data_IF_463592209458
#
_entry.id   IF_463592209458
#
_cell.length_a   1.000
_cell.length_b   1.000
_cell.length_c   1.000
_cell.angle_alpha   90.00
_cell.angle_beta   90.00
_cell.angle_gamma   90.00
#
_symmetry.space_group_name_H-M   'P 1'
#
loop_
_entity.id
_entity.type
_entity.pdbx_description
1 polymer ?
#
# COMPACT_ATOMS: atom_id res chain seq x y z
N UNK A 1 8.31 -11.04 19.47
CA UNK A 1 8.02 -9.72 18.65
C UNK A 1 7.83 -10.15 17.13
N UNK A 2 6.50 -9.38 16.72
CA UNK A 2 6.83 -10.10 14.88
C UNK A 2 6.89 -9.08 14.13
N UNK A 3 7.71 -9.36 13.74
CA UNK A 3 8.59 -8.08 12.16
C UNK A 3 7.85 -7.18 12.26
N UNK A 4 8.09 -5.91 12.16
CA UNK A 4 7.69 -4.98 11.56
C UNK A 4 7.70 -4.53 10.32
N UNK A 5 6.74 -4.90 9.42
CA UNK A 5 6.88 -4.47 7.75
C UNK A 5 5.85 -3.81 7.74
N UNK A 6 5.68 -2.85 6.84
CA UNK A 6 4.76 -2.35 5.61
C UNK A 6 5.25 -2.33 3.81
N UNK A 7 4.29 -2.37 3.39
CA UNK A 7 4.41 -1.75 1.83
C UNK A 7 3.48 -1.37 1.59
N UNK A 8 3.98 -0.85 0.16
CA UNK A 8 2.72 0.41 -0.06
C UNK A 8 3.65 1.17 -1.59
N UNK A 9 2.86 2.13 -2.01
CA UNK A 9 2.93 3.18 -2.90
C UNK A 9 3.38 4.92 -2.43
N UNK A 10 4.07 5.38 -3.39
CA UNK A 10 4.63 6.49 -3.31
C UNK A 10 4.69 7.51 -4.89
N UNK A 11 3.85 8.65 -4.14
CA UNK A 11 4.36 9.54 -5.99
C UNK A 11 6.00 9.47 -5.85
N UNK A 12 5.71 9.39 -7.49
CA UNK A 12 7.27 9.63 -8.20
C UNK A 12 8.41 9.86 -7.58
N UNK A 13 7.91 11.45 -7.09
CA UNK A 13 9.11 12.09 -6.82
C UNK A 13 9.32 11.98 -5.59
N UNK A 14 9.26 11.05 -4.24
CA UNK A 14 9.72 10.54 -3.22
C UNK A 14 11.01 9.72 -3.42
N UNK A 15 12.20 10.07 -2.86
CA UNK A 15 13.52 9.18 -2.46
C UNK A 15 13.16 8.83 -1.07
N UNK A 16 13.96 7.64 -1.25
CA UNK A 16 13.93 6.48 -0.43
C UNK A 16 15.71 6.41 -0.06
N UNK A 17 16.19 6.90 1.12
CA UNK A 17 17.63 6.30 1.49
C UNK A 17 17.48 5.58 2.38
N UNK A 18 18.73 4.62 2.82
CA UNK A 18 19.16 3.98 3.60
C UNK A 18 19.04 4.40 5.17
N UNK A 19 18.71 3.74 5.86
CA UNK A 19 18.29 4.49 7.33
C UNK A 19 17.27 5.28 7.77
N UNK A 20 16.46 5.53 6.70
CA UNK A 20 15.42 6.67 6.83
C UNK A 20 14.02 5.76 6.84
N UNK A 21 13.03 6.59 7.22
CA UNK A 21 11.43 5.95 7.72
C UNK A 21 10.69 6.73 6.33
N UNK A 22 9.99 5.93 5.61
CA UNK A 22 9.75 5.74 4.58
C UNK A 22 8.38 7.00 4.42
N UNK A 23 8.11 7.75 5.64
CA UNK A 23 7.95 9.17 5.67
C UNK A 23 8.39 10.41 5.84
N UNK A 24 9.82 10.45 5.78
CA UNK A 24 10.90 11.24 5.85
C UNK A 24 11.36 11.77 4.83
N UNK A 25 12.14 12.86 4.81
CA UNK A 25 12.33 13.50 3.36
C UNK A 25 11.53 14.34 2.30
N UNK A 26 10.08 14.41 3.21
CA UNK A 26 9.23 15.35 2.46
C UNK A 26 7.89 14.31 2.09
N UNK A 27 8.25 12.68 2.73
CA UNK A 27 7.58 11.47 1.85
C UNK A 27 6.22 11.13 2.36
N UNK A 28 5.92 12.48 3.77
CA UNK A 28 4.98 11.85 5.00
C UNK A 28 3.63 12.51 4.05
N UNK A 29 3.02 12.91 2.97
CA UNK A 29 1.69 13.00 2.86
C UNK A 29 1.96 12.40 1.31
N UNK A 30 2.74 11.98 0.84
CA UNK A 30 3.22 11.36 -0.79
C UNK A 30 3.46 9.71 -0.78
N UNK A 31 3.12 9.19 0.14
CA UNK A 31 3.15 7.46 0.80
C UNK A 31 1.90 6.80 1.14
N UNK A 32 1.12 5.92 0.33
CA UNK A 32 0.57 5.46 1.06
C UNK A 32 0.81 3.78 1.73
N UNK A 33 0.63 3.54 2.40
CA UNK A 33 1.23 2.34 3.40
C UNK A 33 0.49 1.24 4.14
N UNK A 34 0.45 0.13 4.07
CA UNK A 34 -0.22 -0.92 4.40
C UNK A 34 0.29 -1.50 5.79
N UNK A 35 -0.12 -1.55 6.67
CA UNK A 35 0.54 -2.10 7.65
C UNK A 35 0.22 -3.29 8.19
N UNK A 36 1.00 -3.94 9.07
CA UNK A 36 0.70 -5.24 9.46
C UNK A 36 -0.36 -5.88 10.42
N UNK A 37 -1.07 -4.70 10.92
CA UNK A 37 -2.11 -4.67 11.50
C UNK A 37 -3.49 -4.36 10.56
N UNK A 38 -3.00 -4.13 9.41
CA UNK A 38 -4.45 -4.26 8.65
C UNK A 38 -4.60 -2.34 8.24
N UNK A 39 -3.86 -1.88 8.56
CA UNK A 39 -4.66 -0.47 8.65
C UNK A 39 -3.56 0.50 7.26
N UNK A 40 -4.86 0.95 6.36
CA UNK A 40 -4.30 1.55 5.82
C UNK A 40 -3.53 3.60 6.06
N UNK A 41 -2.25 3.60 6.03
CA UNK A 41 -2.02 4.99 6.40
C UNK A 41 -1.51 6.14 4.77
N UNK A 42 -2.08 7.24 5.34
CA UNK A 42 -1.58 8.21 4.55
C UNK A 42 -0.71 9.58 4.96
N UNK A 43 -1.70 10.63 5.25
CA UNK A 43 -2.05 11.72 6.24
C UNK A 43 -2.19 10.88 7.32
N UNK A 44 -3.71 10.91 7.50
CA UNK A 44 -3.95 9.38 8.55
C UNK A 44 -4.34 8.41 8.49
N UNK A 45 -4.44 7.67 9.25
CA UNK A 45 -4.87 5.59 9.09
C UNK A 45 -6.41 6.17 8.97
N UNK A 46 -6.38 4.75 8.20
CA UNK A 46 -8.07 4.10 7.92
C UNK A 46 -8.07 2.76 8.59
N UNK A 47 -9.00 2.32 9.00
CA UNK A 47 -9.00 0.44 9.75
C UNK A 47 -10.01 -0.19 8.86
N UNK A 48 -9.84 -1.54 8.68
CA UNK A 48 -10.77 -2.68 7.95
C UNK A 48 -10.31 -3.25 6.91
N UNK A 49 -9.04 -3.46 6.80
CA UNK A 49 -8.30 -3.87 6.06
C UNK A 49 -7.68 -5.36 6.88
N UNK A 50 -7.45 -6.72 6.44
CA UNK A 50 -7.12 -7.47 7.52
C UNK A 50 -5.80 -7.45 7.26
N UNK A 51 -5.32 -7.73 9.05
CA UNK A 51 -4.07 -7.91 9.37
C UNK A 51 -3.43 -9.41 8.61
N UNK A 52 -2.20 -8.82 7.99
CA UNK A 52 -1.19 -10.00 7.85
C UNK A 52 0.42 -10.61 8.54
N UNK A 53 0.57 -11.87 8.57
CA UNK A 53 1.81 -12.37 9.13
C UNK A 53 2.40 -12.66 8.55
N UNK A 54 3.62 -13.16 8.85
CA UNK A 54 4.70 -13.51 8.01
C UNK A 54 4.04 -15.32 7.99
N UNK A 55 4.88 -15.36 6.28
CA UNK A 55 4.62 -16.44 5.46
C UNK A 55 3.34 -16.13 4.48
N UNK A 56 2.10 -15.18 4.90
CA UNK A 56 1.51 -14.71 3.83
C UNK A 56 1.63 -13.62 2.69
N UNK A 57 1.16 -13.63 1.71
CA UNK A 57 1.47 -12.63 0.94
C UNK A 57 0.33 -11.62 0.48
N UNK A 58 1.68 -10.72 0.20
CA UNK A 58 0.64 -9.35 0.36
C UNK A 58 1.22 -8.22 -0.95
N UNK A 59 0.06 -8.39 -1.68
CA UNK A 59 -0.51 -7.35 -3.16
C UNK A 59 -0.30 -5.87 -3.27
N UNK A 60 0.13 -5.32 -4.06
CA UNK A 60 -0.43 -4.05 -4.10
C UNK A 60 -1.18 -3.87 -5.82
N UNK A 61 -2.09 -3.77 -6.39
CA UNK A 61 -2.43 -3.32 -8.00
C UNK A 61 -2.30 -2.01 -8.02
N UNK A 62 -2.16 -1.63 -8.57
CA UNK A 62 -2.20 0.12 -9.05
C UNK A 62 -2.86 0.11 -10.61
N UNK A 63 -4.23 0.58 -10.67
CA UNK A 63 -4.99 0.41 -11.65
C UNK A 63 -5.19 2.38 -12.16
N UNK A 64 -3.54 2.38 -13.06
CA UNK A 64 -3.19 3.56 -13.68
C UNK A 64 -4.28 3.87 -15.15
N UNK A 65 -5.52 3.32 -15.46
CA UNK A 65 -5.83 3.68 -16.96
C UNK A 65 -7.16 3.46 -16.55
N UNK A 66 -7.93 3.68 -15.06
CA UNK A 66 -9.21 4.32 -14.38
C UNK A 66 -8.74 5.89 -13.98
N UNK A 67 -9.92 6.82 -13.86
CA UNK A 67 -10.25 7.99 -13.75
C UNK A 67 -11.38 7.62 -12.48
N UNK A 68 -11.12 7.82 -11.79
CA UNK A 68 -9.85 7.95 -10.64
C UNK A 68 -9.05 7.03 -11.07
N UNK A 69 -7.84 7.10 -10.77
CA UNK A 69 -6.69 6.10 -10.45
C UNK A 69 -6.82 5.47 -9.37
N UNK A 70 -6.38 4.02 -9.39
CA UNK A 70 -6.93 3.31 -8.24
C UNK A 70 -5.48 2.30 -7.36
N UNK A 71 -5.20 2.12 -6.53
CA UNK A 71 -4.60 1.36 -5.84
C UNK A 71 -5.56 0.16 -4.97
N UNK A 72 -5.53 -0.33 -4.70
CA UNK A 72 -6.21 -2.45 -4.18
C UNK A 72 -4.78 -3.03 -3.85
N UNK A 73 -5.35 -3.44 -2.04
CA UNK A 73 -4.72 -4.06 -1.56
C UNK A 73 -4.84 -5.48 -1.34
N UNK A 74 -4.12 -6.63 -1.18
CA UNK A 74 -4.35 -8.17 -1.37
C UNK A 74 -3.54 -8.64 0.00
N UNK A 75 -4.34 -9.63 0.75
CA UNK A 75 -3.34 -10.07 1.54
C UNK A 75 -3.69 -12.06 1.51
N UNK A 76 -2.74 -13.14 0.66
CA UNK A 76 -3.32 -14.21 0.46
C UNK A 76 -4.42 -14.66 -0.98
N UNK A 77 -4.48 -13.05 -1.89
CA UNK A 77 -4.72 -13.20 -3.06
C UNK A 77 -6.70 -12.73 -2.72
N UNK A 78 -6.54 -12.30 -1.15
CA UNK A 78 -8.08 -11.95 -0.98
C UNK A 78 -8.32 -10.42 -0.89
N UNK A 79 -8.93 -9.85 -1.96
CA UNK A 79 -8.96 -7.98 -2.16
C UNK A 79 -9.44 -7.84 -0.38
N UNK A 80 -8.83 -6.32 -0.45
CA UNK A 80 -8.82 -5.92 0.96
C UNK A 80 -10.38 -4.86 0.79
N UNK A 81 -11.35 -4.48 1.59
CA UNK A 81 -11.80 -3.53 1.41
C UNK A 81 -12.02 -1.79 0.72
N UNK A 82 -10.60 -1.51 2.04
CA UNK A 82 -10.38 -0.54 1.35
C UNK A 82 -8.91 0.02 0.80
N UNK A 83 -9.46 0.47 0.05
CA UNK A 83 -8.23 1.22 -1.32
C UNK A 83 -8.49 2.58 -1.55
N UNK A 84 -6.83 2.78 -2.03
CA UNK A 84 -7.16 4.20 -2.74
C UNK A 84 -7.46 4.53 -3.89
N UNK A 85 -7.81 5.76 -4.19
CA UNK A 85 -8.38 6.65 -5.31
C UNK A 85 -7.64 7.41 -5.36
N UNK A 86 -7.84 8.10 -6.67
CA UNK A 86 -6.76 9.50 -7.09
C UNK A 86 -5.57 9.53 -6.66
N UNK A 87 -4.68 8.38 -7.17
CA UNK A 87 -3.45 8.17 -6.82
C UNK A 87 -2.41 9.30 -8.23
N UNK A 88 -1.67 9.63 -7.97
CA UNK A 88 -0.66 10.28 -8.60
C UNK A 88 -0.43 9.58 -9.72
N UNK A 89 0.04 10.43 -11.01
CA UNK A 89 0.24 9.94 -12.61
C UNK A 89 1.30 8.69 -12.65
N UNK A 90 2.27 9.50 -11.54
CA UNK A 90 3.48 8.02 -11.71
C UNK A 90 3.67 7.51 -9.98
N UNK A 91 3.63 6.37 -9.64
CA UNK A 91 4.47 5.72 -8.59
C UNK A 91 5.10 4.76 -8.47
N UNK A 92 5.74 4.80 -7.32
CA UNK A 92 6.71 3.96 -6.99
C UNK A 92 6.21 2.64 -5.68
N UNK A 93 6.18 1.72 -5.91
CA UNK A 93 6.46 0.55 -4.87
C UNK A 93 7.41 0.70 -4.61
N UNK A 94 6.98 0.67 -2.69
CA UNK A 94 8.14 0.70 -1.76
C UNK A 94 7.55 -0.56 -0.88
N UNK A 95 8.69 -1.29 -0.36
CA UNK A 95 8.80 -1.83 1.13
C UNK A 95 9.91 -1.44 1.93
N UNK A 96 9.17 -1.59 3.67
CA UNK A 96 9.95 -1.03 4.56
C UNK A 96 9.92 -1.85 5.64
N UNK A 97 11.17 -2.78 6.13
CA UNK A 97 11.17 -3.53 7.43
C UNK A 97 12.31 -2.85 8.28
N UNK A 98 11.20 -3.08 9.50
CA UNK A 98 11.95 -2.16 10.66
C UNK A 98 12.62 -3.13 11.57
N UNK A 99 12.83 -4.38 11.72
CA UNK A 99 13.02 -5.45 12.79
C UNK A 99 14.38 -5.86 12.11
N UNK A 100 15.35 -6.30 13.18
CA UNK A 100 16.53 -6.42 12.84
C UNK A 100 16.11 -8.26 11.92
N UNK A 101 16.67 -8.28 11.08
CA UNK A 101 16.83 -9.73 10.74
C UNK A 101 15.17 -10.00 9.63
N UNK A 102 14.47 -8.83 9.45
CA UNK A 102 13.03 -9.06 8.58
C UNK A 102 13.63 -9.23 7.30
N UNK A 103 13.11 -9.89 6.54
CA UNK A 103 12.86 -10.12 5.14
C UNK A 103 11.93 -10.23 4.41
N UNK A 104 11.96 -9.92 2.85
CA UNK A 104 10.67 -10.27 2.27
C UNK A 104 11.15 -11.24 0.70
N UNK A 105 10.30 -11.28 -0.10
CA UNK A 105 10.77 -11.98 -0.99
C UNK A 105 9.89 -11.19 -2.38
N UNK A 106 9.86 -10.88 -3.41
CA UNK A 106 9.63 -10.33 -4.57
C UNK A 106 9.18 -11.49 -5.53
N UNK A 107 7.98 -12.14 -5.27
CA UNK A 107 7.43 -13.43 -5.74
C UNK A 107 6.94 -13.17 -7.12
N UNK A 108 6.53 -11.63 -7.42
CA UNK A 108 5.61 -11.18 -8.49
C UNK A 108 5.91 -9.82 -8.51
N UNK A 109 6.61 -9.85 -10.29
CA UNK A 109 5.84 -7.79 -10.62
C UNK A 109 5.82 -8.17 -11.97
N UNK A 110 4.41 -7.55 -12.01
CA UNK A 110 4.12 -7.78 -13.53
C UNK A 110 3.42 -6.92 -14.06
N UNK A 111 2.82 -6.50 -15.24
CA UNK A 111 1.98 -5.45 -16.09
C UNK A 111 0.76 -6.62 -16.36
N UNK A 112 -0.59 -5.76 -15.31
CA UNK A 112 -1.85 -6.79 -15.93
C UNK A 112 -2.04 -6.11 -16.74
N UNK A 113 -3.01 -6.76 -18.05
CA UNK A 113 -3.93 -6.04 -18.89
C UNK A 113 -5.35 -5.50 -18.49
N UNK A 114 -5.66 -6.22 -17.14
CA UNK A 114 -6.89 -6.13 -16.77
C UNK A 114 -6.72 -5.89 -15.13
N UNK A 115 -7.42 -5.11 -14.65
CA UNK A 115 -7.27 -5.32 -13.21
C UNK A 115 -8.43 -6.21 -12.60
N UNK A 116 -7.72 -7.28 -10.94
CA UNK A 116 -7.73 -8.05 -10.80
C UNK A 116 -8.79 -7.73 -9.57
N UNK A 117 -8.87 -6.64 -9.65
CA UNK A 117 -9.45 -5.99 -8.37
C UNK A 117 -11.33 -5.70 -9.00
N UNK A 118 -12.17 -6.56 -8.11
CA UNK A 118 -13.61 -6.62 -8.55
C UNK A 118 -14.35 -5.66 -7.37
N UNK A 119 -13.83 -4.98 -6.40
CA UNK A 119 -14.66 -4.69 -5.65
C UNK A 119 -14.97 -5.65 -4.35
N UNK A 120 -15.09 -5.36 -3.08
CA UNK A 120 -15.70 -6.27 -2.06
C UNK A 120 -16.81 -5.29 -1.54
N UNK A 121 -17.66 -6.23 -0.58
CA UNK A 121 -18.87 -5.72 -0.34
C UNK A 121 -18.63 -4.82 0.90
N UNK A 122 -19.12 -3.58 1.74
CA UNK A 122 -18.50 -2.70 2.32
C UNK A 122 -17.24 -2.02 2.17
N UNK A 123 -17.01 -2.15 0.96
CA UNK A 123 -15.40 -1.43 0.51
C UNK A 123 -15.50 0.13 0.26
N UNK A 124 -14.13 0.97 1.00
CA UNK A 124 -14.40 2.07 1.64
C UNK A 124 -13.11 2.55 0.37
N UNK A 125 -13.46 3.46 -0.94
CA UNK A 125 -12.52 4.16 -1.36
C UNK A 125 -12.19 5.35 -0.29
N UNK A 126 -10.47 5.69 -0.66
CA UNK A 126 -9.72 6.47 0.10
C UNK A 126 -8.90 7.24 -0.72
N UNK A 127 -9.34 8.81 -0.81
CA UNK A 127 -9.45 9.50 -1.70
C UNK A 127 -7.37 9.94 -1.03
N UNK A 128 -6.96 9.76 -1.85
CA UNK A 128 -5.31 10.28 -1.87
C UNK A 128 -5.31 12.05 -1.52
N UNK A 129 -4.18 12.25 -0.71
CA UNK A 129 -4.31 14.14 -0.55
C UNK A 129 -5.49 14.24 0.54
N UNK A 130 -6.05 13.41 1.08
CA UNK A 130 -7.21 13.73 1.85
C UNK A 130 -7.17 12.86 3.30
N UNK A 131 -7.72 13.49 4.66
CA UNK A 131 -7.91 12.89 5.34
C UNK A 131 -8.73 11.63 5.45
N UNK A 132 -8.27 10.67 6.19
CA UNK A 132 -9.03 9.22 5.74
C UNK A 132 -10.01 9.27 7.57
N UNK A 133 -11.34 10.22 7.25
CA UNK A 133 -11.67 9.95 8.78
C UNK A 133 -12.76 8.49 8.66
#
# INVERSE_FOLDING_TARGET
>A
MEPYLMIGIADASCSFAAGKLPWDDGNREKTVKYFQDGNLGHITQSKGNQKYADGQRIAVEVDMTTVPRKATFFVDDFEQPNFVIGIPEAVRFWVYTFDKSSSFTVIKFERLIKSTSQGVEGSKALQWGTDWK
#
